data_IF_190113465348
#
_entry.id   IF_190113465348
#
_cell.length_a   1.000
_cell.length_b   1.000
_cell.length_c   1.000
_cell.angle_alpha   90.00
_cell.angle_beta   90.00
_cell.angle_gamma   90.00
#
_symmetry.space_group_name_H-M   'P 1'
#
loop_
_entity.id
_entity.type
_entity.pdbx_description
1 polymer ?
#
# COMPACT_ATOMS: atom_id res chain seq x y z
N UNK A 1 -1.80 -16.84 -15.52
CA UNK A 1 -1.92 -17.16 -17.04
C UNK A 1 -1.38 -16.12 -17.55
N UNK A 2 -0.82 -16.09 -17.92
CA UNK A 2 -0.15 -14.87 -19.40
C UNK A 2 -0.68 -14.98 -20.82
N UNK A 3 -1.77 -16.18 -21.02
CA UNK A 3 -2.06 -16.66 -22.07
C UNK A 3 -1.34 -18.05 -22.89
N UNK A 4 -1.73 -18.05 -23.89
CA UNK A 4 -1.24 -19.28 -24.80
C UNK A 4 0.20 -18.64 -26.08
N UNK A 5 0.59 -19.54 -25.68
CA UNK A 5 1.97 -18.90 -26.57
C UNK A 5 1.63 -19.31 -28.35
N UNK A 6 0.74 -19.81 -28.22
CA UNK A 6 0.25 -20.01 -29.91
C UNK A 6 -1.13 -19.32 -30.42
N UNK A 7 -1.19 -18.63 -29.60
CA UNK A 7 -2.38 -17.26 -29.47
C UNK A 7 -1.60 -15.85 -29.97
N UNK A 8 0.00 -15.58 -29.71
CA UNK A 8 0.60 -14.66 -29.95
C UNK A 8 1.30 -14.49 -31.90
N UNK A 9 0.08 -15.61 -32.83
CA UNK A 9 0.91 -14.77 -33.73
C UNK A 9 1.45 -13.49 -34.69
N UNK A 10 2.04 -13.74 -34.85
CA UNK A 10 2.22 -11.92 -35.98
C UNK A 10 2.27 -11.73 -37.26
N UNK A 11 1.62 -11.02 -37.09
CA UNK A 11 0.47 -10.74 -38.53
C UNK A 11 1.33 -10.41 -39.88
N UNK A 12 0.53 -10.40 -40.50
CA UNK A 12 1.44 -9.91 -42.32
C UNK A 12 2.18 -7.90 -41.82
N UNK A 13 3.25 -8.15 -42.27
CA UNK A 13 3.81 -6.83 -41.90
C UNK A 13 4.23 -6.48 -40.62
N UNK A 14 4.65 -7.61 -39.70
CA UNK A 14 5.01 -7.82 -38.87
C UNK A 14 6.80 -7.34 -38.51
N UNK A 15 7.68 -6.64 -38.08
CA UNK A 15 9.08 -7.04 -38.35
C UNK A 15 10.11 -7.99 -37.23
N UNK A 16 10.78 -8.65 -37.96
CA UNK A 16 11.32 -9.53 -36.69
C UNK A 16 11.66 -8.63 -35.91
N UNK A 17 12.05 -9.66 -34.55
CA UNK A 17 12.33 -8.81 -33.31
C UNK A 17 11.79 -7.82 -32.76
N UNK A 18 10.74 -7.07 -32.84
CA UNK A 18 9.65 -5.76 -32.56
C UNK A 18 9.02 -6.70 -31.75
N UNK A 19 8.37 -6.41 -30.02
CA UNK A 19 7.52 -6.94 -29.67
C UNK A 19 6.30 -6.59 -30.11
N UNK A 20 4.91 -7.14 -30.32
CA UNK A 20 3.67 -6.84 -30.70
C UNK A 20 3.32 -6.24 -29.76
N UNK A 21 2.32 -4.85 -30.17
CA UNK A 21 1.74 -3.89 -29.86
C UNK A 21 1.65 -2.77 -30.68
N UNK A 22 1.14 -1.24 -29.72
CA UNK A 22 1.76 -0.03 -30.60
C UNK A 22 2.55 0.62 -29.52
N UNK A 23 3.22 1.83 -30.34
CA UNK A 23 4.09 2.07 -29.35
C UNK A 23 3.30 3.11 -28.18
N UNK A 24 3.90 2.85 -27.04
CA UNK A 24 3.11 3.09 -25.15
C UNK A 24 2.37 2.21 -25.00
N UNK A 25 1.92 1.09 -25.77
CA UNK A 25 1.48 -0.04 -25.56
C UNK A 25 1.75 -1.38 -25.73
N UNK A 26 2.65 -1.46 -25.28
CA UNK A 26 3.05 -3.34 -25.57
C UNK A 26 2.35 -4.15 -25.54
N UNK A 27 2.06 -4.83 -26.54
CA UNK A 27 1.16 -6.33 -26.72
C UNK A 27 2.33 -7.31 -25.47
N UNK A 28 1.59 -8.10 -25.42
CA UNK A 28 2.39 -9.88 -24.68
C UNK A 28 2.79 -10.33 -26.25
N UNK A 29 4.31 -10.96 -25.37
CA UNK A 29 4.82 -11.61 -26.84
C UNK A 29 5.13 -12.79 -26.18
N UNK A 30 5.03 -14.00 -27.13
CA UNK A 30 5.16 -15.46 -26.68
C UNK A 30 6.25 -15.48 -25.59
N UNK A 31 7.08 -14.96 -25.09
CA UNK A 31 8.16 -15.02 -24.28
C UNK A 31 7.66 -14.57 -22.91
N UNK A 32 6.34 -13.92 -22.74
CA UNK A 32 5.62 -13.78 -22.03
C UNK A 32 4.59 -14.79 -21.45
N UNK A 33 4.47 -15.54 -21.76
CA UNK A 33 3.42 -16.28 -21.73
C UNK A 33 3.85 -18.02 -21.07
N UNK A 34 2.38 -17.80 -20.43
CA UNK A 34 2.94 -19.37 -19.47
C UNK A 34 2.14 -19.72 -18.30
N UNK A 35 2.29 -20.74 -17.47
CA UNK A 35 1.44 -20.76 -16.38
C UNK A 35 2.72 -21.35 -15.09
N UNK A 36 2.42 -20.18 -13.91
CA UNK A 36 3.08 -20.30 -12.65
C UNK A 36 2.03 -20.74 -11.85
N UNK A 37 2.32 -21.40 -10.74
CA UNK A 37 1.89 -21.74 -9.41
C UNK A 37 2.82 -21.35 -8.43
N UNK A 38 2.45 -21.36 -7.42
CA UNK A 38 3.02 -21.15 -6.00
C UNK A 38 2.12 -21.80 -4.77
N UNK A 39 2.74 -22.62 -4.22
CA UNK A 39 1.84 -23.65 -3.13
C UNK A 39 2.40 -23.56 -1.76
N UNK A 40 1.72 -23.34 -0.93
CA UNK A 40 1.72 -23.42 0.61
C UNK A 40 1.41 -23.94 1.19
N UNK A 41 2.26 -24.66 2.44
CA UNK A 41 1.21 -25.45 3.53
C UNK A 41 2.25 -24.67 5.28
N UNK A 42 1.12 -24.45 6.54
CA UNK A 42 1.40 -23.50 7.28
C UNK A 42 0.81 -24.64 8.62
N UNK A 43 1.66 -24.41 10.12
CA UNK A 43 0.86 -24.47 10.66
C UNK A 43 1.24 -23.53 11.93
N UNK A 44 0.24 -23.74 12.40
CA UNK A 44 0.44 -22.69 13.73
C UNK A 44 -0.05 -23.00 14.88
N UNK A 45 0.19 -22.18 16.32
CA UNK A 45 -0.14 -22.94 17.46
C UNK A 45 -0.31 -20.92 18.31
N UNK A 46 -1.33 -20.62 18.63
CA UNK A 46 -1.63 -18.99 19.70
C UNK A 46 -2.48 -19.69 20.79
N UNK A 47 -1.92 -19.33 21.87
CA UNK A 47 -1.90 -19.65 23.05
C UNK A 47 -1.93 -18.38 24.32
N UNK A 48 -3.29 -17.62 24.30
CA UNK A 48 -3.34 -16.67 25.38
C UNK A 48 -4.04 -17.17 26.98
N UNK A 49 -3.67 -16.64 27.93
CA UNK A 49 -3.63 -17.03 28.98
C UNK A 49 -3.66 -16.22 30.22
N UNK A 50 -5.00 -16.37 31.08
CA UNK A 50 -4.71 -15.30 32.18
C UNK A 50 -4.17 -15.92 33.17
N UNK A 51 -2.59 -14.87 33.45
CA UNK A 51 -2.07 -15.37 34.80
C UNK A 51 -2.49 -14.63 35.76
N UNK A 52 -3.36 -13.66 35.87
CA UNK A 52 -4.09 -13.33 37.35
C UNK A 52 -5.17 -12.35 36.35
N UNK A 53 -5.87 -12.82 37.20
CA UNK A 53 -7.31 -11.82 37.08
C UNK A 53 -7.57 -10.06 35.96
N UNK A 54 -6.05 -9.72 36.10
CA UNK A 54 -5.90 -8.29 35.56
C UNK A 54 -4.53 -8.27 34.70
N UNK A 55 -3.99 -9.64 34.49
CA UNK A 55 -2.64 -9.96 33.94
C UNK A 55 -2.83 -11.24 32.67
N UNK A 56 -3.54 -10.85 31.18
CA UNK A 56 -3.13 -11.77 30.37
C UNK A 56 -1.88 -11.84 29.52
N UNK A 57 -1.53 -12.69 29.12
CA UNK A 57 -0.30 -12.94 27.71
C UNK A 57 -0.78 -13.78 26.86
N UNK A 58 -0.06 -13.55 25.91
CA UNK A 58 -0.30 -14.59 24.55
C UNK A 58 1.12 -14.59 23.89
N UNK A 59 1.41 -15.81 23.07
CA UNK A 59 2.56 -16.37 22.50
C UNK A 59 1.83 -17.49 21.27
N UNK A 60 1.93 -16.76 20.26
CA UNK A 60 1.72 -17.38 19.11
C UNK A 60 3.57 -17.86 18.02
N UNK A 61 3.49 -18.96 17.50
CA UNK A 61 4.27 -19.49 16.74
C UNK A 61 3.61 -20.17 15.52
N UNK A 62 4.08 -19.72 14.26
CA UNK A 62 3.47 -19.75 13.08
C UNK A 62 4.98 -20.28 11.69
N UNK A 63 4.68 -21.92 11.48
CA UNK A 63 5.78 -22.44 10.29
C UNK A 63 4.59 -22.52 8.98
N UNK A 64 5.86 -21.84 7.89
CA UNK A 64 5.34 -22.18 6.75
C UNK A 64 6.00 -22.48 5.54
N UNK A 65 5.74 -23.51 4.85
CA UNK A 65 6.50 -23.90 3.87
C UNK A 65 5.90 -23.64 2.26
N UNK A 66 6.85 -22.79 1.32
CA UNK A 66 6.47 -22.63 0.13
C UNK A 66 7.45 -23.43 -0.90
N UNK A 67 6.64 -23.46 -2.49
CA UNK A 67 7.07 -24.15 -3.09
C UNK A 67 8.05 -23.27 -3.62
N UNK A 68 8.23 -22.07 -3.60
CA UNK A 68 9.25 -21.53 -4.93
C UNK A 68 10.46 -20.41 -3.98
N UNK A 69 10.60 -20.91 -2.40
CA UNK A 69 11.09 -19.85 -1.53
C UNK A 69 12.40 -20.51 -0.50
N UNK A 70 11.02 -22.30 -0.08
CA UNK A 70 11.41 -22.30 1.39
C UNK A 70 10.39 -22.51 2.77
N UNK A 71 10.89 -22.10 3.62
CA UNK A 71 10.64 -21.67 4.87
C UNK A 71 10.35 -20.48 5.58
N UNK A 72 9.41 -20.07 6.35
CA UNK A 72 9.63 -19.26 7.26
C UNK A 72 8.94 -19.43 8.42
N UNK A 73 9.86 -19.14 9.57
CA UNK A 73 8.96 -19.90 11.06
C UNK A 73 8.76 -18.26 11.32
N UNK A 74 7.34 -17.25 12.23
CA UNK A 74 7.34 -16.45 12.82
C UNK A 74 6.74 -16.68 14.02
N UNK A 75 6.90 -15.92 14.81
CA UNK A 75 6.61 -15.42 16.52
C UNK A 75 5.97 -14.34 17.13
N UNK A 76 4.84 -14.24 17.73
CA UNK A 76 4.40 -13.02 18.58
C UNK A 76 4.10 -13.41 20.31
N UNK A 77 4.89 -12.57 20.38
CA UNK A 77 4.38 -12.39 22.14
C UNK A 77 3.67 -11.20 22.41
N UNK A 78 2.73 -11.12 23.25
CA UNK A 78 1.58 -10.49 23.48
C UNK A 78 1.43 -10.06 25.08
N UNK A 79 0.95 -8.89 25.91
CA UNK A 79 1.03 -8.74 26.95
C UNK A 79 -0.06 -7.46 27.30
N UNK A 80 -1.10 -8.08 28.23
CA UNK A 80 -2.21 -7.13 28.69
C UNK A 80 -2.20 -7.39 29.80
N UNK A 81 -2.05 -6.17 30.66
CA UNK A 81 -1.86 -5.69 32.10
C UNK A 81 -3.19 -4.91 32.55
N UNK A 82 -4.27 -4.65 33.19
CA UNK A 82 -5.22 -4.20 33.69
C UNK A 82 -4.73 -3.42 34.87
N UNK A 83 -4.42 -1.90 35.43
CA UNK A 83 -4.44 -1.16 35.83
C UNK A 83 -5.77 -0.99 36.89
N UNK A 84 -6.96 -0.67 36.43
CA UNK A 84 -8.30 -0.67 36.92
C UNK A 84 -8.81 -1.65 35.80
N UNK A 85 -10.32 -1.93 35.80
CA UNK A 85 -11.33 -1.95 35.00
C UNK A 85 -11.40 -1.15 33.58
N UNK A 86 -10.93 0.10 33.49
CA UNK A 86 -11.30 0.98 32.98
C UNK A 86 -10.05 1.14 32.70
N UNK A 87 -8.75 0.82 33.13
CA UNK A 87 -7.04 1.70 32.52
C UNK A 87 -6.27 0.12 32.43
N UNK A 88 -6.11 -0.38 31.43
CA UNK A 88 -4.99 -1.03 31.06
C UNK A 88 -3.92 -0.30 30.07
N UNK A 89 -2.83 -1.15 30.23
CA UNK A 89 -1.98 -1.35 29.23
C UNK A 89 -1.76 -2.77 28.64
N UNK A 90 -1.22 -2.42 27.09
CA UNK A 90 -0.98 -3.84 26.16
C UNK A 90 0.78 -3.13 25.53
N UNK A 91 1.11 -4.71 25.56
CA UNK A 91 2.16 -4.74 24.17
C UNK A 91 1.99 -5.89 23.44
N UNK A 92 3.15 -5.84 22.35
CA UNK A 92 3.47 -7.08 21.47
C UNK A 92 4.50 -6.66 21.11
N UNK A 93 5.83 -8.67 20.79
CA UNK A 93 6.73 -8.44 19.83
C UNK A 93 6.25 -9.27 18.88
N UNK A 94 6.62 -9.31 17.81
CA UNK A 94 6.11 -9.95 16.42
C UNK A 94 7.31 -9.78 15.77
N UNK A 95 7.55 -11.22 14.94
CA UNK A 95 8.09 -11.32 13.74
C UNK A 95 6.96 -11.66 12.68
N UNK A 96 7.09 -11.34 11.55
CA UNK A 96 6.69 -11.41 9.68
C UNK A 96 7.01 -11.64 8.51
N UNK A 97 6.74 -12.25 7.62
CA UNK A 97 7.14 -11.95 6.12
C UNK A 97 6.20 -11.63 5.13
N UNK A 98 7.24 -11.35 4.43
CA UNK A 98 6.00 -11.62 3.13
C UNK A 98 6.71 -11.97 1.57
N UNK A 99 6.09 -13.39 1.67
CA UNK A 99 6.51 -14.11 0.21
C UNK A 99 6.56 -13.57 -0.97
N UNK A 100 7.66 -13.43 -2.17
CA UNK A 100 7.31 -12.99 -3.22
C UNK A 100 6.09 -13.41 -4.01
N UNK A 101 5.45 -12.46 -5.02
CA UNK A 101 4.50 -12.95 -5.44
C UNK A 101 4.79 -13.97 -6.75
N UNK A 102 4.07 -14.82 -7.46
CA UNK A 102 4.22 -14.84 -8.85
C UNK A 102 4.28 -14.13 -9.83
N UNK A 103 4.07 -13.04 -9.62
CA UNK A 103 4.13 -11.85 -10.57
C UNK A 103 5.85 -11.52 -10.44
N UNK A 104 6.15 -11.11 -9.29
CA UNK A 104 7.07 -10.70 -8.69
C UNK A 104 8.37 -11.99 -9.19
N UNK A 105 7.86 -13.42 -9.08
CA UNK A 105 8.84 -14.20 -9.10
C UNK A 105 9.35 -14.51 -10.91
N UNK A 106 7.98 -14.22 -12.16
CA UNK A 106 7.81 -14.96 -12.89
C UNK A 106 7.44 -13.89 -13.94
N UNK A 107 6.89 -12.48 -13.82
CA UNK A 107 6.59 -11.80 -14.75
C UNK A 107 7.97 -11.36 -15.69
N UNK A 108 7.76 -10.96 -16.94
CA UNK A 108 8.48 -10.76 -17.99
C UNK A 108 7.72 -9.73 -18.77
N UNK A 109 8.10 -8.59 -19.16
CA UNK A 109 7.64 -8.02 -20.01
C UNK A 109 9.06 -6.92 -21.10
N UNK A 110 8.74 -6.55 -21.95
CA UNK A 110 9.32 -5.84 -23.17
C UNK A 110 8.48 -4.56 -23.47
N UNK A 111 9.20 -3.98 -23.64
CA UNK A 111 8.55 -2.02 -23.88
C UNK A 111 9.89 -1.95 -24.86
N UNK A 112 9.28 -0.95 -26.40
CA UNK A 112 9.87 -0.70 -27.35
C UNK A 112 9.50 1.02 -27.35
N UNK A 113 10.49 1.64 -27.62
CA UNK A 113 10.65 3.00 -28.03
C UNK A 113 11.48 3.33 -28.82
N UNK A 114 11.50 4.89 -29.08
CA UNK A 114 12.13 5.35 -30.51
C UNK A 114 12.68 6.44 -29.42
N UNK A 115 13.83 6.68 -29.29
CA UNK A 115 14.58 7.38 -28.80
C UNK A 115 14.90 8.76 -29.70
N UNK A 116 13.77 10.33 -29.44
CA UNK A 116 13.85 10.93 -29.81
C UNK A 116 14.96 12.02 -30.44
N UNK A 117 15.98 11.83 -29.60
CA UNK A 117 17.25 12.51 -30.17
C UNK A 117 18.19 11.50 -30.89
N UNK A 118 18.53 10.53 -30.70
CA UNK A 118 18.80 9.85 -31.46
C UNK A 118 18.54 8.64 -32.38
N UNK A 119 16.95 8.98 -32.64
CA UNK A 119 16.22 8.13 -33.54
C UNK A 119 16.37 6.46 -33.59
N UNK A 120 17.07 6.09 -32.77
CA UNK A 120 17.37 4.87 -32.43
C UNK A 120 16.23 4.46 -31.48
N UNK A 121 15.61 2.80 -32.08
CA UNK A 121 14.94 2.11 -31.64
C UNK A 121 15.55 1.78 -30.15
N UNK A 122 15.14 1.87 -28.83
CA UNK A 122 15.81 0.89 -27.90
C UNK A 122 14.27 0.33 -27.35
N UNK A 123 14.93 -1.03 -26.86
CA UNK A 123 14.37 -2.23 -26.42
C UNK A 123 14.53 -2.55 -25.07
N UNK A 124 13.57 -1.93 -24.02
CA UNK A 124 13.73 -2.32 -22.34
C UNK A 124 13.13 -3.67 -21.99
N UNK A 125 14.05 -4.38 -21.37
CA UNK A 125 13.26 -5.41 -20.48
C UNK A 125 13.18 -5.62 -18.97
N UNK A 126 11.62 -6.26 -18.32
CA UNK A 126 11.39 -6.27 -17.04
C UNK A 126 11.47 -7.90 -17.20
N UNK A 127 12.53 -8.83 -16.26
CA UNK A 127 12.79 -9.97 -16.48
C UNK A 127 12.70 -10.63 -15.50
N UNK A 128 11.94 -12.22 -15.46
CA UNK A 128 12.18 -12.90 -14.31
C UNK A 128 13.85 -12.99 -13.23
N UNK A 129 13.65 -12.87 -12.32
CA UNK A 129 15.05 -12.82 -11.19
C UNK A 129 16.05 -14.08 -11.83
N UNK A 130 15.22 -14.86 -12.09
CA UNK A 130 15.96 -16.44 -12.78
C UNK A 130 15.76 -16.45 -13.96
N UNK A 131 15.83 -15.06 -14.92
CA UNK A 131 15.94 -15.47 -16.09
C UNK A 131 18.03 -15.48 -16.35
N UNK A 132 17.98 -16.21 -17.13
CA UNK A 132 19.89 -15.99 -17.65
C UNK A 132 20.25 -14.88 -18.00
N UNK A 133 19.97 -13.77 -18.69
CA UNK A 133 20.25 -12.45 -18.53
C UNK A 133 20.33 -11.65 -17.18
N UNK A 134 18.94 -11.82 -16.88
CA UNK A 134 18.86 -10.73 -15.25
C UNK A 134 19.88 -11.60 -14.05
N UNK A 135 20.19 -12.84 -14.52
CA UNK A 135 21.38 -13.17 -13.08
C UNK A 135 22.41 -13.15 -14.34
N UNK A 136 23.33 -12.97 -15.35
CA UNK A 136 24.50 -12.13 -15.54
C UNK A 136 24.65 -10.93 -15.20
N UNK A 137 23.47 -10.23 -14.86
CA UNK A 137 23.34 -8.63 -14.70
C UNK A 137 22.77 -8.63 -13.01
N UNK A 138 23.53 -9.71 -12.41
CA UNK A 138 23.51 -9.69 -10.81
C UNK A 138 22.29 -10.21 -9.79
N UNK A 139 21.17 -10.12 -11.23
CA UNK A 139 20.29 -10.76 -10.39
C UNK A 139 20.38 -11.83 -9.58
N UNK A 140 19.53 -12.21 -8.00
CA UNK A 140 19.87 -13.26 -7.49
C UNK A 140 17.99 -13.65 -7.15
N UNK A 141 17.83 -15.03 -6.46
CA UNK A 141 16.70 -15.31 -6.40
C UNK A 141 16.04 -14.54 -5.45
N UNK A 142 14.71 -14.25 -5.54
CA UNK A 142 14.26 -13.63 -4.67
C UNK A 142 14.34 -14.27 -2.79
N UNK A 143 14.17 -13.79 -1.91
CA UNK A 143 13.65 -14.40 -0.74
C UNK A 143 12.49 -13.61 0.10
N UNK A 144 11.77 -14.26 0.78
CA UNK A 144 10.67 -13.18 1.76
C UNK A 144 11.04 -11.83 2.43
N UNK A 145 10.51 -10.93 2.29
CA UNK A 145 10.56 -10.10 3.48
C UNK A 145 10.40 -10.43 4.68
N UNK A 146 11.00 -9.48 5.48
CA UNK A 146 11.25 -10.00 6.80
C UNK A 146 10.60 -9.02 7.37
N UNK A 147 9.95 -8.80 8.95
CA UNK A 147 9.57 -7.89 9.54
C UNK A 147 9.54 -8.02 10.72
N UNK A 148 10.13 -7.00 12.04
CA UNK A 148 10.28 -7.17 13.22
C UNK A 148 9.41 -5.92 13.87
N UNK A 149 8.28 -6.07 14.86
CA UNK A 149 6.83 -5.05 15.00
C UNK A 149 7.29 -5.26 16.45
N UNK A 150 7.49 -4.23 17.03
CA UNK A 150 7.23 -3.21 18.46
C UNK A 150 5.98 -2.57 18.79
N UNK A 151 4.87 -2.84 19.52
CA UNK A 151 3.81 -2.14 19.96
C UNK A 151 3.78 -1.85 21.14
N UNK A 152 3.69 -0.67 22.04
CA UNK A 152 3.10 -0.34 23.32
C UNK A 152 1.61 0.48 23.14
N UNK A 153 0.71 0.03 23.76
CA UNK A 153 -0.42 0.60 23.95
C UNK A 153 -1.31 1.04 25.36
N UNK A 154 -1.58 2.02 25.67
CA UNK A 154 -3.11 1.96 26.60
C UNK A 154 -4.33 2.67 26.19
N UNK A 155 -5.09 1.95 26.59
CA UNK A 155 -6.56 1.68 26.59
C UNK A 155 -7.39 2.28 27.75
N UNK A 156 -8.17 3.26 27.49
CA UNK A 156 -9.19 3.98 28.91
C UNK A 156 -10.71 3.42 28.43
N UNK A 157 -11.37 3.74 29.33
CA UNK A 157 -13.18 3.71 29.20
C UNK A 157 -13.45 4.51 29.93
N UNK A 158 -14.17 5.01 30.70
CA UNK A 158 -15.03 6.01 31.66
C UNK A 158 -16.60 5.52 31.87
N UNK A 159 -17.19 5.81 32.73
CA UNK A 159 -18.58 5.68 33.07
C UNK A 159 -19.03 6.88 32.27
N UNK A 160 -18.71 7.70 32.23
CA UNK A 160 -19.17 9.32 31.06
C UNK A 160 -19.23 8.99 29.77
N UNK A 161 -18.71 7.95 29.18
CA UNK A 161 -18.90 7.90 27.64
C UNK A 161 -17.78 7.31 27.03
N UNK A 162 -16.66 7.82 27.54
CA UNK A 162 -15.46 8.76 27.47
C UNK A 162 -14.84 6.98 26.60
N UNK A 163 -14.19 5.99 25.60
CA UNK A 163 -12.96 5.59 25.48
C UNK A 163 -12.30 5.71 24.18
N UNK A 164 -10.64 4.71 24.57
CA UNK A 164 -10.00 5.38 23.76
C UNK A 164 -8.72 4.51 23.67
N UNK A 165 -7.99 4.43 22.58
CA UNK A 165 -6.54 3.74 22.93
C UNK A 165 -5.43 5.05 22.58
N UNK A 166 -3.94 4.66 22.96
CA UNK A 166 -3.00 5.62 22.08
C UNK A 166 -1.82 4.21 21.78
N UNK A 167 -1.04 4.04 20.85
CA UNK A 167 -0.69 2.64 20.02
C UNK A 167 0.35 3.19 20.04
N UNK A 168 1.74 3.07 20.27
CA UNK A 168 3.06 3.50 19.57
C UNK A 168 3.46 1.81 18.98
N UNK A 169 4.20 2.07 17.98
CA UNK A 169 4.87 1.43 16.93
C UNK A 169 5.86 1.64 16.24
N UNK A 170 6.50 0.91 16.50
CA UNK A 170 8.17 0.53 15.78
C UNK A 170 8.30 -0.80 14.73
N UNK A 171 8.07 -0.89 13.33
CA UNK A 171 8.38 -1.63 12.11
C UNK A 171 9.62 -1.67 11.44
N UNK A 172 10.06 -2.76 11.48
CA UNK A 172 11.71 -2.74 10.88
C UNK A 172 11.03 -3.67 9.59
N UNK A 173 11.41 -3.54 8.24
CA UNK A 173 10.94 -4.59 7.53
C UNK A 173 12.37 -4.85 6.79
N UNK A 174 13.04 -5.99 6.51
CA UNK A 174 14.32 -6.20 5.75
C UNK A 174 14.00 -6.46 4.50
N UNK A 175 14.88 -6.70 3.70
CA UNK A 175 15.00 -7.60 2.57
C UNK A 175 13.62 -7.14 1.12
N UNK A 176 13.62 -5.55 1.07
CA UNK A 176 12.20 -5.31 1.20
C UNK A 176 12.35 -5.30 -1.01
N UNK A 177 11.07 -5.81 -1.35
CA UNK A 177 11.53 -5.82 -2.83
C UNK A 177 11.17 -4.54 -3.64
N UNK A 178 11.87 -4.57 -4.64
CA UNK A 178 11.89 -3.77 -5.35
C UNK A 178 12.24 -4.10 -6.68
N UNK A 179 11.68 -3.21 -7.30
CA UNK A 179 12.60 -3.53 -9.15
C UNK A 179 13.66 -3.02 -9.24
N UNK A 180 14.67 -3.45 -9.81
CA UNK A 180 15.83 -2.68 -9.45
C UNK A 180 16.06 -1.49 -10.54
N UNK A 181 17.16 -0.87 -10.27
CA UNK A 181 17.49 0.20 -11.32
C UNK A 181 17.77 -1.08 -13.06
N UNK A 182 17.83 0.21 -13.82
CA UNK A 182 17.61 -0.71 -15.65
C UNK A 182 19.10 -0.93 -15.89
N UNK A 183 19.21 -1.85 -16.23
CA UNK A 183 21.31 -2.17 -16.49
C UNK A 183 21.38 -1.76 -17.88
N UNK A 184 22.41 -1.47 -18.52
CA UNK A 184 22.31 -1.71 -19.67
C UNK A 184 23.14 -2.90 -20.06
N UNK A 185 22.40 -4.03 -21.17
CA UNK A 185 22.84 -5.18 -21.86
C UNK A 185 24.12 -5.07 -22.33
N UNK A 186 25.68 -5.18 -21.80
CA UNK A 186 27.28 -5.50 -22.16
C UNK A 186 27.22 -6.07 -23.87
N UNK A 187 27.97 -5.78 -24.32
CA UNK A 187 28.48 -6.89 -25.61
C UNK A 187 28.96 -7.67 -25.44
N UNK A 188 28.31 -9.02 -26.41
CA UNK A 188 29.06 -10.21 -26.07
C UNK A 188 28.14 -11.16 -24.70
N UNK A 189 27.12 -10.25 -24.29
CA UNK A 189 25.89 -11.17 -23.56
C UNK A 189 25.66 -11.71 -24.51
N UNK A 190 24.83 -13.44 -24.48
CA UNK A 190 23.57 -13.77 -24.95
C UNK A 190 22.18 -12.71 -24.70
N UNK A 191 21.98 -12.19 -25.50
CA UNK A 191 20.60 -11.21 -25.76
C UNK A 191 19.87 -11.52 -27.21
N UNK A 192 19.10 -12.76 -26.82
CA UNK A 192 18.58 -13.23 -28.19
C UNK A 192 17.28 -11.88 -28.77
N UNK A 193 16.70 -11.23 -27.72
CA UNK A 193 15.74 -9.91 -27.81
C UNK A 193 16.23 -8.73 -28.28
N UNK A 194 17.36 -8.46 -28.23
CA UNK A 194 17.99 -7.34 -28.42
C UNK A 194 17.93 -6.19 -27.40
N UNK A 195 17.51 -6.54 -26.14
CA UNK A 195 17.70 -5.51 -25.50
C UNK A 195 18.92 -4.47 -25.10
N UNK A 196 18.15 -2.96 -25.02
CA UNK A 196 19.46 -2.44 -24.63
C UNK A 196 19.59 -2.32 -22.92
N UNK A 197 18.73 -2.35 -22.43
CA UNK A 197 18.73 -2.74 -21.20
C UNK A 197 17.37 -3.46 -20.79
N UNK A 198 17.99 -3.73 -19.05
CA UNK A 198 17.38 -4.67 -18.72
C UNK A 198 16.98 -4.58 -17.29
N UNK A 199 15.82 -4.95 -16.29
CA UNK A 199 15.71 -4.86 -15.12
C UNK A 199 14.67 -6.00 -14.21
N UNK A 200 14.75 -6.18 -13.64
CA UNK A 200 14.60 -7.25 -12.66
C UNK A 200 13.99 -6.68 -10.81
N UNK A 201 13.51 -7.52 -10.06
CA UNK A 201 12.95 -7.88 -8.88
C UNK A 201 13.98 -8.14 -8.20
N UNK A 202 13.75 -7.59 -7.13
CA UNK A 202 15.92 -7.75 -6.04
C UNK A 202 14.94 -7.35 -4.72
N UNK A 203 15.41 -7.88 -3.73
CA UNK A 203 15.54 -7.74 -2.45
C UNK A 203 16.79 -7.06 -2.45
N UNK A 204 16.02 -5.59 -2.53
CA UNK A 204 16.89 -3.90 -2.36
C UNK A 204 17.20 -3.35 -1.37
N UNK A 205 16.02 -3.17 -0.04
CA UNK A 205 16.62 -2.18 0.89
C UNK A 205 15.55 -2.49 2.34
N UNK A 206 16.02 -1.77 3.36
CA UNK A 206 15.26 -2.05 4.68
C UNK A 206 15.12 -0.90 5.33
N UNK A 207 13.73 -0.68 5.56
CA UNK A 207 12.66 0.63 5.97
C UNK A 207 12.48 0.10 7.76
N UNK A 208 12.51 0.93 8.02
CA UNK A 208 11.89 1.22 9.48
C UNK A 208 10.60 2.50 9.61
N UNK A 209 9.35 1.66 10.33
CA UNK A 209 8.06 2.88 10.37
C UNK A 209 7.90 3.39 11.76
N UNK A 210 8.03 4.05 12.24
CA UNK A 210 7.60 4.55 13.86
C UNK A 210 6.13 5.38 13.65
N UNK A 211 5.22 4.87 14.69
CA UNK A 211 4.43 5.97 14.60
C UNK A 211 3.23 5.97 15.90
N UNK A 212 2.08 6.55 15.97
CA UNK A 212 1.74 6.96 16.96
C UNK A 212 0.19 6.78 16.47
N UNK A 213 -0.58 5.92 17.12
CA UNK A 213 -2.25 5.54 16.50
C UNK A 213 -3.29 6.58 17.40
N UNK A 214 -3.84 6.92 17.44
CA UNK A 214 -5.00 7.69 18.53
C UNK A 214 -6.56 7.09 18.47
N UNK A 215 -7.25 6.42 18.89
CA UNK A 215 -8.50 6.22 18.58
C UNK A 215 -9.20 7.06 19.67
N UNK A 216 -9.65 7.93 20.33
CA UNK A 216 -10.70 8.49 21.19
C UNK A 216 -12.34 8.28 20.54
N UNK A 217 -13.68 8.30 21.32
CA UNK A 217 -14.65 7.89 21.08
C UNK A 217 -15.54 8.42 22.38
N UNK A 218 -16.46 9.01 22.54
CA UNK A 218 -17.40 9.46 23.17
C UNK A 218 -18.46 9.25 22.46
N UNK A 219 -19.65 9.00 23.79
CA UNK A 219 -21.22 8.83 23.36
C UNK A 219 -22.16 9.31 24.67
N UNK A 220 -22.69 10.30 24.60
CA UNK A 220 -23.49 11.09 24.97
C UNK A 220 -24.82 10.88 24.71
N UNK A 221 -26.06 11.24 25.65
CA UNK A 221 -27.35 11.55 25.81
C UNK A 221 -27.73 13.34 25.15
N UNK A 222 -28.13 13.39 24.52
CA UNK A 222 -28.31 14.96 23.79
C UNK A 222 -29.52 15.18 23.80
N UNK A 223 -30.44 16.00 23.81
CA UNK A 223 -31.66 16.16 23.85
C UNK A 223 -32.61 14.56 23.76
N UNK A 224 -33.24 14.52 22.87
CA UNK A 224 -34.26 13.44 22.59
C UNK A 224 -33.49 12.35 21.74
N UNK A 225 -31.97 13.06 21.73
CA UNK A 225 -31.35 11.30 20.85
C UNK A 225 -29.94 11.49 21.43
N UNK A 226 -29.33 10.76 20.65
CA UNK A 226 -27.56 10.42 21.17
C UNK A 226 -26.65 10.58 19.88
N UNK A 227 -25.90 11.62 20.37
CA UNK A 227 -24.15 11.44 20.31
C UNK A 227 -23.70 10.78 20.22
N UNK A 228 -22.92 10.32 19.12
CA UNK A 228 -21.61 9.68 18.92
C UNK A 228 -20.48 9.87 18.25
N UNK A 229 -19.33 10.62 18.84
CA UNK A 229 -18.15 11.20 18.31
C UNK A 229 -16.71 9.62 17.90
N UNK A 230 -16.51 10.01 17.21
CA UNK A 230 -15.13 9.41 17.22
C UNK A 230 -13.98 9.92 16.77
N UNK A 231 -12.67 10.18 17.08
CA UNK A 231 -11.87 11.04 17.02
C UNK A 231 -10.83 9.44 16.30
N UNK A 232 -10.09 9.12 14.88
CA UNK A 232 -8.92 8.55 14.96
C UNK A 232 -7.62 9.52 14.23
N UNK A 233 -6.80 9.24 15.01
CA UNK A 233 -5.34 10.17 14.33
C UNK A 233 -3.94 9.25 14.36
N UNK A 234 -3.05 9.19 13.48
CA UNK A 234 -2.79 8.55 12.94
C UNK A 234 -1.33 9.99 12.32
N UNK A 235 -0.04 9.26 13.47
CA UNK A 235 1.29 10.03 12.69
C UNK A 235 2.11 8.66 12.04
N UNK A 236 2.91 8.83 11.46
CA UNK A 236 3.98 7.62 11.28
C UNK A 236 5.07 8.35 10.28
N UNK A 237 5.93 7.83 10.74
CA UNK A 237 7.26 8.24 9.36
C UNK A 237 8.26 6.88 9.17
N UNK A 238 8.33 6.49 7.84
CA UNK A 238 8.65 5.55 7.12
C UNK A 238 10.33 6.44 7.10
N UNK A 239 11.47 5.72 6.99
CA UNK A 239 13.00 5.91 6.54
C UNK A 239 13.24 4.57 5.94
N UNK A 240 14.28 5.13 4.70
CA UNK A 240 14.85 4.01 4.25
C UNK A 240 16.02 3.90 4.97
N UNK A 241 16.39 2.92 5.05
CA UNK A 241 17.46 2.48 6.17
C UNK A 241 18.58 2.46 5.53
N UNK A 242 18.79 1.01 4.71
CA UNK A 242 20.20 0.28 3.82
C UNK A 242 19.32 0.15 2.32
N UNK A 243 20.09 -0.25 1.76
CA UNK A 243 19.99 -0.84 0.12
C UNK A 243 20.93 -0.31 -0.64
N UNK A 244 21.57 -1.08 -2.03
CA UNK A 244 22.81 -1.18 -2.67
C UNK A 244 22.54 -0.30 -3.91
N UNK A 245 21.26 -0.20 -4.19
CA UNK A 245 20.71 -0.21 -5.62
C UNK A 245 19.30 0.16 -5.46
N UNK A 246 18.51 0.85 -6.44
CA UNK A 246 17.49 1.15 -6.76
C UNK A 246 16.35 2.03 -5.87
N UNK A 247 16.74 1.74 -4.58
CA UNK A 247 15.40 2.45 -3.90
C UNK A 247 16.36 3.74 -2.80
N UNK A 248 17.20 2.57 -2.43
CA UNK A 248 17.80 3.83 -1.98
C UNK A 248 18.86 4.17 -2.22
N UNK A 249 19.84 3.74 -3.65
CA UNK A 249 20.49 5.19 -4.14
C UNK A 249 20.15 5.67 -5.08
N UNK A 250 18.09 5.76 -5.57
CA UNK A 250 17.71 6.88 -6.45
C UNK A 250 16.56 7.71 -5.35
N UNK A 251 16.92 9.00 -5.35
CA UNK A 251 16.58 10.28 -4.72
C UNK A 251 14.62 10.13 -4.60
N UNK A 252 14.45 9.91 -5.73
CA UNK A 252 12.82 10.15 -6.62
C UNK A 252 12.63 8.48 -5.33
N UNK A 253 12.93 7.63 -5.88
CA UNK A 253 12.44 6.09 -5.50
C UNK A 253 12.54 6.17 -4.14
N UNK A 254 13.64 6.92 -3.43
CA UNK A 254 13.07 6.79 -1.66
C UNK A 254 12.01 7.90 -1.51
N UNK A 255 12.26 8.68 -1.80
CA UNK A 255 11.21 9.85 -1.06
C UNK A 255 9.88 9.02 -1.37
N UNK A 256 9.75 8.22 -2.34
CA UNK A 256 8.52 7.69 -2.47
C UNK A 256 7.79 6.88 -1.40
N UNK A 257 8.89 6.02 -0.99
CA UNK A 257 8.54 5.24 0.64
C UNK A 257 8.71 6.09 1.83
N UNK A 258 9.25 7.68 2.06
CA UNK A 258 9.53 8.24 2.97
C UNK A 258 8.52 9.50 3.29
N UNK A 259 7.97 9.87 2.04
CA UNK A 259 7.59 11.32 1.65
C UNK A 259 5.94 10.92 1.07
N UNK A 260 5.58 10.19 0.35
CA UNK A 260 4.22 10.11 -0.70
C UNK A 260 3.10 10.08 0.01
N UNK A 261 3.01 9.46 1.54
CA UNK A 261 1.77 9.16 2.35
C UNK A 261 2.31 10.24 3.18
N UNK A 262 0.95 11.13 3.60
CA UNK A 262 0.94 11.99 4.31
C UNK A 262 1.57 11.59 5.73
N UNK A 263 2.33 12.15 6.65
CA UNK A 263 2.76 11.38 7.96
C UNK A 263 1.68 11.51 8.96
N UNK A 264 0.73 12.58 8.74
CA UNK A 264 -0.36 12.69 9.56
C UNK A 264 -2.09 12.47 9.09
N UNK A 265 -2.64 12.04 9.46
CA UNK A 265 -4.02 11.56 9.27
C UNK A 265 -4.86 11.77 10.25
N UNK A 266 -6.23 12.33 9.82
CA UNK A 266 -7.07 12.69 11.38
C UNK A 266 -8.31 12.63 10.37
N UNK A 267 -9.08 11.61 11.38
CA UNK A 267 -10.76 11.75 10.64
C UNK A 267 -11.43 11.94 12.13
N UNK A 268 -12.17 12.87 12.23
CA UNK A 268 -13.26 13.27 13.69
C UNK A 268 -14.81 12.92 12.91
N UNK A 269 -15.91 12.04 13.34
CA UNK A 269 -16.33 11.50 13.02
C UNK A 269 -17.89 11.78 13.82
N UNK A 270 -19.27 12.19 13.81
CA UNK A 270 -19.80 12.62 15.00
C UNK A 270 -21.48 12.20 14.07
N UNK A 271 -22.18 11.25 14.92
CA UNK A 271 -23.28 10.91 14.59
C UNK A 271 -24.43 11.21 15.48
N UNK A 272 -25.28 12.22 15.30
CA UNK A 272 -26.31 12.30 15.89
C UNK A 272 -28.10 11.78 15.20
N UNK A 273 -28.33 10.81 16.34
CA UNK A 273 -29.12 9.77 16.11
C UNK A 273 -30.45 10.48 17.15
N UNK A 274 -32.21 10.63 16.67
CA UNK A 274 -32.99 10.61 17.33
C UNK A 274 -33.94 10.32 16.34
N UNK A 275 -34.88 9.60 16.76
CA UNK A 275 -36.55 8.70 16.74
C UNK A 275 -35.79 7.69 15.13
N UNK A 276 -36.57 8.35 14.28
CA UNK A 276 -36.14 7.69 12.92
C UNK A 276 -35.12 8.01 12.20
N UNK A 277 -34.42 9.31 12.93
CA UNK A 277 -33.15 9.85 11.51
C UNK A 277 -31.00 10.07 12.33
N UNK A 278 -30.62 9.98 11.35
CA UNK A 278 -29.25 10.12 11.98
C UNK A 278 -28.57 10.92 10.93
N UNK A 279 -27.84 11.90 11.77
CA UNK A 279 -26.98 12.86 10.86
C UNK A 279 -25.33 12.63 11.33
N UNK A 280 -25.12 12.26 9.98
CA UNK A 280 -23.52 12.19 10.00
C UNK A 280 -22.74 13.20 9.48
N UNK A 281 -21.83 13.83 10.73
CA UNK A 281 -20.79 14.71 9.70
C UNK A 281 -19.68 14.27 9.86
N UNK A 282 -18.89 13.87 9.01
CA UNK A 282 -17.28 13.54 9.01
C UNK A 282 -16.13 14.58 8.49
N UNK A 283 -15.25 14.96 9.11
CA UNK A 283 -13.96 15.77 8.93
C UNK A 283 -12.51 14.35 8.52
N UNK A 284 -12.09 15.09 7.52
CA UNK A 284 -10.93 13.87 7.19
C UNK A 284 -9.82 15.04 6.87
N UNK A 285 -8.92 15.16 7.64
CA UNK A 285 -7.43 15.95 7.43
C UNK A 285 -6.07 14.93 6.58
N UNK A 286 -5.81 15.45 6.02
CA UNK A 286 -4.65 14.71 5.32
C UNK A 286 -3.25 15.74 5.67
N UNK A 287 -2.00 15.75 5.93
CA UNK A 287 -1.08 15.89 6.32
C UNK A 287 -0.21 16.46 5.14
N UNK A 288 0.34 17.50 4.72
CA UNK A 288 1.44 17.62 3.25
C UNK A 288 2.36 16.37 3.23
N UNK A 289 2.49 16.10 1.87
CA UNK A 289 3.24 15.18 1.57
C UNK A 289 3.64 15.77 0.26
N UNK A 290 4.42 14.65 -0.33
CA UNK A 290 5.82 15.20 -1.53
C UNK A 290 5.48 13.95 -2.10
N UNK A 291 5.47 14.51 -3.74
CA UNK A 291 5.43 13.49 -4.76
C UNK A 291 6.45 13.73 -5.62
N UNK A 292 7.15 12.61 -6.39
CA UNK A 292 8.66 12.68 -7.04
C UNK A 292 7.98 11.62 -8.25
N UNK A 293 9.36 12.44 -9.35
CA UNK A 293 9.24 11.45 -10.39
C UNK A 293 10.77 11.64 -11.18
N UNK A 294 11.01 10.93 -11.53
CA UNK A 294 11.85 11.02 -12.98
C UNK A 294 11.69 11.21 -14.26
N UNK A 295 12.47 12.04 -14.71
CA UNK A 295 12.43 12.18 -15.97
C UNK A 295 13.94 12.57 -16.89
N UNK A 296 14.12 12.83 -18.18
CA UNK A 296 14.67 12.82 -18.83
C UNK A 296 15.99 14.08 -18.24
N UNK A 297 15.70 14.69 -17.56
CA UNK A 297 16.43 16.22 -16.98
C UNK A 297 16.50 16.22 -15.31
N UNK A 298 16.27 14.91 -14.81
CA UNK A 298 16.46 15.09 -13.75
C UNK A 298 15.49 14.34 -12.86
N UNK A 299 15.31 14.53 -11.51
CA UNK A 299 14.21 13.86 -10.85
C UNK A 299 13.07 15.63 -10.26
N UNK A 300 11.97 14.95 -10.62
CA UNK A 300 11.12 15.82 -10.32
C UNK A 300 10.39 16.29 -8.64
N UNK A 301 10.35 16.80 -8.19
CA UNK A 301 9.53 16.45 -6.30
C UNK A 301 8.74 17.85 -6.34
N UNK A 302 7.47 17.72 -5.74
CA UNK A 302 6.44 18.89 -5.60
C UNK A 302 5.84 18.58 -4.11
N UNK A 303 5.76 19.15 -3.27
CA UNK A 303 5.19 19.19 -2.27
C UNK A 303 4.08 19.74 -1.80
N UNK A 304 3.02 19.32 -1.74
CA UNK A 304 1.50 19.05 -1.46
C UNK A 304 1.20 19.49 -0.52
N UNK A 305 0.47 21.02 -0.23
CA UNK A 305 -0.36 21.20 1.36
C UNK A 305 -1.31 20.39 2.04
N UNK A 306 -1.34 20.71 3.36
CA UNK A 306 -2.50 19.84 3.95
C UNK A 306 -3.35 20.04 3.61
N UNK A 307 -4.90 18.91 3.48
CA UNK A 307 -6.00 19.01 3.06
C UNK A 307 -7.25 18.58 4.07
N UNK A 308 -7.97 19.23 4.32
CA UNK A 308 -9.49 18.44 4.55
C UNK A 308 -10.52 18.57 3.90
N UNK A 309 -11.40 17.79 4.14
CA UNK A 309 -12.95 17.30 3.65
C UNK A 309 -14.01 17.24 4.14
N UNK A 310 -14.44 17.75 4.51
CA UNK A 310 -15.46 17.49 5.36
C UNK A 310 -16.84 16.81 4.60
N UNK A 311 -17.61 15.96 4.97
CA UNK A 311 -18.89 14.56 4.60
C UNK A 311 -19.77 15.19 5.64
N UNK A 312 -20.76 15.13 5.02
CA UNK A 312 -22.53 14.79 5.10
C UNK A 312 -23.19 13.72 4.89
N UNK A 313 -24.09 13.35 5.89
CA UNK A 313 -25.20 12.20 5.65
C UNK A 313 -26.11 12.70 6.19
N UNK A 314 -27.37 12.37 5.66
CA UNK A 314 -28.54 12.08 6.62
C UNK A 314 -29.39 10.74 5.96
N UNK A 315 -29.67 10.04 7.11
CA UNK A 315 -30.11 8.53 6.83
C UNK A 315 -31.59 8.68 7.79
N UNK A 316 -32.30 7.77 7.38
CA UNK A 316 -34.02 8.00 7.43
C UNK A 316 -34.38 6.44 7.23
N UNK A 317 -34.58 6.17 8.77
CA UNK A 317 -35.04 4.69 8.89
C UNK A 317 -36.45 4.78 8.58
N UNK A 318 -37.26 4.47 7.37
CA UNK A 318 -38.48 4.42 6.79
C UNK A 318 -39.38 3.63 7.45
N UNK A 319 -38.87 2.65 7.95
CA UNK A 319 -39.25 1.26 8.91
C UNK A 319 -38.37 0.45 9.54
N UNK A 320 -38.61 -0.29 10.03
CA UNK A 320 -37.60 -1.40 10.81
C UNK A 320 -36.46 -2.15 9.97
N UNK A 321 -37.00 -2.00 8.53
CA UNK A 321 -36.48 -2.93 7.41
C UNK A 321 -35.79 -2.14 6.07
N UNK A 322 -35.84 -0.65 6.33
CA UNK A 322 -35.94 -0.06 5.11
C UNK A 322 -35.14 1.57 5.86
N UNK A 323 -34.02 2.00 5.11
CA UNK A 323 -33.45 3.35 4.91
C UNK A 323 -33.07 3.74 4.07
N UNK A 324 -33.15 5.15 4.14
CA UNK A 324 -32.71 5.93 2.94
C UNK A 324 -31.53 6.49 3.44
N UNK A 325 -30.64 7.04 2.71
CA UNK A 325 -29.73 8.17 3.21
C UNK A 325 -28.98 8.74 2.09
N UNK A 326 -29.04 10.08 2.31
CA UNK A 326 -28.52 11.28 1.23
C UNK A 326 -27.63 11.68 2.19
N UNK A 327 -26.20 12.38 0.65
CA UNK A 327 -25.19 12.48 1.35
C UNK A 327 -24.57 12.71 0.48
N UNK A 328 -23.23 13.82 1.24
CA UNK A 328 -22.19 14.30 0.34
C UNK A 328 -20.78 14.40 0.61
N UNK A 329 -19.67 13.62 -0.04
CA UNK A 329 -18.90 13.42 0.03
C UNK A 329 -17.92 14.56 -0.29
N UNK A 330 -17.03 15.75 0.47
CA UNK A 330 -16.35 16.38 -0.02
C UNK A 330 -17.45 17.81 0.16
N UNK A 331 -18.57 18.13 0.76
CA UNK A 331 -19.25 18.83 1.25
C UNK A 331 -18.99 20.47 0.18
N UNK A 332 -17.78 21.08 0.67
CA UNK A 332 -17.42 22.18 0.14
C UNK A 332 -16.81 22.55 -1.36
N UNK A 333 -16.56 21.61 -1.76
CA UNK A 333 -15.77 20.81 -3.36
C UNK A 333 -14.35 21.40 -3.59
N UNK A 334 -13.08 20.79 -2.48
CA UNK A 334 -12.72 21.53 -2.26
C UNK A 334 -11.65 20.50 -3.18
N UNK A 335 -10.94 20.99 -3.78
CA UNK A 335 -9.85 20.13 -4.55
C UNK A 335 -8.17 20.52 -4.48
N UNK A 336 -7.14 19.61 -4.50
CA UNK A 336 -5.78 19.43 -3.57
C UNK A 336 -5.40 20.42 -4.96
N UNK A 337 -4.09 20.77 -4.53
CA UNK A 337 -2.93 21.52 -5.64
C UNK A 337 -2.67 21.06 -6.55
N UNK A 338 -2.50 21.63 -8.00
CA UNK A 338 -1.98 20.89 -8.53
C UNK A 338 -0.68 20.26 -9.69
N UNK A 339 -0.51 19.21 -10.02
CA UNK A 339 0.57 18.51 -9.89
C UNK A 339 1.56 18.92 -11.48
N UNK A 340 1.95 20.18 -11.23
CA UNK A 340 2.99 20.98 -12.34
C UNK A 340 3.68 19.57 -13.15
N UNK A 341 4.15 18.30 -12.54
CA UNK A 341 5.08 17.58 -13.71
C UNK A 341 3.89 16.21 -13.96
N UNK A 342 2.54 16.39 -13.97
CA UNK A 342 1.76 15.46 -14.69
C UNK A 342 0.71 16.19 -15.80
N UNK A 343 1.14 17.42 -16.06
CA UNK A 343 0.62 17.74 -16.99
C UNK A 343 0.42 17.00 -18.24
N UNK A 344 2.01 16.76 -18.60
CA UNK A 344 2.24 15.87 -19.91
C UNK A 344 1.61 14.90 -20.20
N UNK A 345 0.58 13.94 -18.87
CA UNK A 345 0.30 13.01 -18.97
C UNK A 345 -1.36 13.22 -19.12
N UNK A 346 -2.38 14.19 -19.27
CA UNK A 346 -3.40 15.12 -19.23
C UNK A 346 -3.77 14.88 -17.57
N UNK A 347 -2.96 14.78 -16.54
CA UNK A 347 -3.70 14.93 -15.55
C UNK A 347 -3.39 16.45 -14.63
N UNK A 348 -4.55 16.83 -14.45
CA UNK A 348 -4.73 17.98 -13.17
C UNK A 348 -3.66 17.69 -11.84
N UNK A 349 -4.43 16.70 -11.40
CA UNK A 349 -3.64 16.11 -9.87
C UNK A 349 -2.99 15.06 -10.04
N UNK A 350 -2.25 14.84 -8.98
CA UNK A 350 -1.59 14.25 -9.01
C UNK A 350 -2.09 12.42 -8.86
N UNK A 351 -1.72 11.81 -9.68
CA UNK A 351 -2.33 9.95 -9.76
C UNK A 351 -1.61 9.64 -8.44
N UNK A 352 -0.81 9.87 -7.36
CA UNK A 352 -0.70 9.25 -6.12
C UNK A 352 -1.78 10.50 -5.22
N UNK A 353 -2.26 10.90 -5.13
CA UNK A 353 -2.93 11.68 -3.76
C UNK A 353 -3.77 10.72 -3.51
N UNK A 354 -3.47 11.11 -2.08
CA UNK A 354 -3.53 10.00 -0.52
C UNK A 354 -5.51 9.94 -0.93
N UNK A 355 -5.87 11.06 -1.09
CA UNK A 355 -7.28 11.31 -1.56
C UNK A 355 -8.05 11.04 -2.34
N UNK A 356 -9.41 11.64 -2.82
CA UNK A 356 -10.33 11.63 -3.82
C UNK A 356 -10.16 12.83 -4.33
N UNK A 357 -9.76 13.46 -6.24
CA UNK A 357 -9.31 14.46 -6.51
C UNK A 357 -10.62 15.06 -7.15
N UNK A 358 -11.74 14.14 -7.43
CA UNK A 358 -13.33 14.29 -8.35
C UNK A 358 -13.92 15.09 -7.92
N UNK A 359 -13.49 16.02 -6.61
CA UNK A 359 -14.82 16.87 -6.10
C UNK A 359 -15.56 16.32 -5.27
N UNK A 360 -16.56 17.06 -5.46
CA UNK A 360 -18.15 16.69 -4.28
C UNK A 360 -18.77 15.71 -5.03
N UNK A 361 -18.51 14.66 -4.43
CA UNK A 361 -19.91 13.70 -4.83
C UNK A 361 -21.50 13.32 -4.00
N UNK A 362 -22.27 13.35 -4.73
CA UNK A 362 -23.73 13.67 -3.88
C UNK A 362 -24.34 12.08 -4.28
N UNK A 363 -24.64 11.67 -3.54
CA UNK A 363 -25.33 10.50 -3.35
C UNK A 363 -26.59 9.83 -3.08
N UNK A 364 -27.56 9.07 -3.15
CA UNK A 364 -28.51 8.24 -2.34
C UNK A 364 -28.46 6.55 -2.03
N UNK A 365 -28.64 6.26 -1.26
CA UNK A 365 -28.84 5.00 -0.90
C UNK A 365 -30.00 4.26 -0.29
N UNK A 366 -30.60 3.32 -0.70
CA UNK A 366 -32.09 3.30 -0.36
C UNK A 366 -31.28 1.43 0.00
N UNK A 367 -31.47 1.20 1.50
CA UNK A 367 -31.32 -0.23 1.76
C UNK A 367 -32.55 -0.65 2.23
N UNK A 368 -32.01 -2.15 2.23
CA UNK A 368 -33.61 -3.39 2.51
C UNK A 368 -32.96 -4.44 3.18
N UNK A 369 -33.66 -4.20 4.67
CA UNK A 369 -33.21 -5.94 5.44
C UNK A 369 -34.18 -6.54 5.23
N UNK A 370 -33.79 -7.79 5.21
CA UNK A 370 -34.83 -9.35 4.58
C UNK A 370 -34.07 -9.87 6.23
#
# INVERSE_FOLDING_TARGET
DAGDPASYAIGPGAVTGLAGGANGAPGFSAANAGRWSQRSRAAYIDVEAPLTARWTVGAATRYEHFSAFGESVDGKLSSRFEFTPDLAVRGSLSTGFRAPTPGQLYTQSTQQGLDTVTLQVFTTGRLSPSDPLAIQLGAKPLKPEQSRTASLGLTWKNELGFSGSVDLYDIKVTDRFSQSASFAVPAGVPNPLAYTSVSFYTNDFDTTTRGVDVVASHTTALGAGRLSTTLGYNYNQTQVDSGATGVATNESQRRIFEERLPRQKATLSSTYAWGRFSVLGKLRYYGAWTDSSGNATGDIFQRFGAMSFVDLAVSWNVTEQQTLRIGADNLFNRYPDEASFQASRGLIYSRNAPYDTDGRNLYAEYRIRY
#
